data_IF_701637042536
#
_entry.id   IF_701637042536
#
_cell.length_a   1.000
_cell.length_b   1.000
_cell.length_c   1.000
_cell.angle_alpha   90.00
_cell.angle_beta   90.00
_cell.angle_gamma   90.00
#
_symmetry.space_group_name_H-M   'P 1'
#
loop_
_entity.id
_entity.type
_entity.pdbx_description
1 polymer ?
#
# COMPACT_ATOMS: atom_id res chain seq x y z
N UNK A 1 12.45 11.37 66.08
CA UNK A 1 12.34 9.98 65.24
C UNK A 1 12.40 9.94 64.15
N UNK A 2 12.52 10.14 63.25
CA UNK A 2 13.51 8.95 62.42
C UNK A 2 12.89 8.58 61.01
N UNK A 3 13.47 9.42 59.95
CA UNK A 3 14.50 9.31 58.98
C UNK A 3 13.77 7.75 58.04
N UNK A 4 14.17 8.26 56.60
CA UNK A 4 13.98 7.46 55.65
C UNK A 4 14.21 8.20 54.09
N UNK A 5 15.36 8.39 53.65
CA UNK A 5 15.68 9.09 52.51
C UNK A 5 15.95 7.75 51.37
N UNK A 6 16.18 7.85 50.20
CA UNK A 6 15.91 6.67 49.29
C UNK A 6 16.03 7.33 47.96
N UNK A 7 17.38 7.83 47.52
CA UNK A 7 17.88 8.15 45.86
C UNK A 7 18.93 7.17 45.29
N UNK A 8 18.04 6.71 44.42
CA UNK A 8 18.86 5.64 43.61
C UNK A 8 18.97 6.10 42.22
N UNK A 9 19.89 5.88 42.27
CA UNK A 9 20.65 6.37 40.53
C UNK A 9 21.71 5.53 40.54
N UNK A 10 21.30 4.72 39.46
CA UNK A 10 21.51 3.59 38.53
C UNK A 10 22.37 4.19 36.97
N UNK A 11 23.53 4.00 37.19
CA UNK A 11 24.33 4.45 36.45
C UNK A 11 24.83 2.63 35.72
N UNK A 12 24.54 2.31 34.41
CA UNK A 12 25.25 1.11 33.42
C UNK A 12 25.46 1.81 32.29
N UNK A 13 27.22 1.78 32.38
CA UNK A 13 28.01 1.44 31.23
C UNK A 13 27.80 0.00 30.77
N UNK A 14 27.09 0.11 28.96
CA UNK A 14 27.80 -1.24 28.64
C UNK A 14 28.34 -0.97 27.63
N UNK A 15 29.69 -1.46 27.02
CA UNK A 15 31.20 -0.82 26.00
C UNK A 15 30.08 -2.06 25.02
N UNK A 16 30.40 -1.32 23.48
CA UNK A 16 30.07 -2.18 22.36
C UNK A 16 31.15 -2.11 22.13
N UNK A 17 31.83 -3.04 21.74
CA UNK A 17 33.00 -3.74 21.00
C UNK A 17 32.37 -3.51 19.45
N UNK A 18 33.48 -2.83 18.89
CA UNK A 18 33.12 -2.77 16.93
C UNK A 18 33.42 -3.99 16.13
N UNK A 19 32.31 -4.30 15.25
CA UNK A 19 32.12 -5.29 14.74
C UNK A 19 32.73 -5.42 13.61
N UNK A 20 33.41 -6.43 12.80
CA UNK A 20 34.48 -6.63 11.61
C UNK A 20 34.02 -5.96 10.64
N UNK A 21 35.02 -5.33 9.69
CA UNK A 21 34.57 -4.71 8.25
C UNK A 21 35.04 -5.86 7.72
N UNK A 22 34.01 -6.79 6.62
CA UNK A 22 34.17 -7.29 5.39
C UNK A 22 34.18 -7.15 4.43
N UNK A 23 35.21 -7.16 3.57
CA UNK A 23 35.52 -6.19 1.91
C UNK A 23 34.23 -7.24 1.14
N UNK A 24 34.23 -6.95 0.00
CA UNK A 24 33.68 -6.88 -1.31
C UNK A 24 34.43 -6.65 -2.15
N UNK A 25 34.54 -7.40 -3.47
CA UNK A 25 33.77 -7.48 -4.09
C UNK A 25 34.24 -8.93 -5.35
N UNK A 26 33.11 -9.50 -6.11
CA UNK A 26 33.32 -10.11 -7.27
C UNK A 26 31.90 -9.89 -8.21
N UNK A 27 31.05 -9.12 -8.83
CA UNK A 27 30.51 -9.36 -9.36
C UNK A 27 30.80 -9.82 -10.86
N UNK A 28 30.46 -10.86 -11.11
CA UNK A 28 31.08 -11.43 -12.67
C UNK A 28 29.96 -10.93 -13.78
N UNK A 29 30.49 -10.24 -14.89
CA UNK A 29 30.44 -10.21 -16.07
C UNK A 29 29.25 -11.25 -17.10
N UNK A 30 28.21 -10.47 -17.16
CA UNK A 30 27.57 -11.38 -18.64
C UNK A 30 27.99 -10.63 -19.49
N UNK A 31 28.02 -11.69 -20.50
CA UNK A 31 28.55 -11.12 -21.86
C UNK A 31 27.46 -11.36 -22.78
N UNK A 32 27.40 -9.89 -23.75
CA UNK A 32 26.06 -9.78 -24.56
C UNK A 32 26.36 -10.82 -25.56
N UNK A 33 25.50 -11.55 -26.19
CA UNK A 33 25.23 -12.31 -27.29
C UNK A 33 24.22 -11.70 -28.40
N UNK A 34 24.92 -11.12 -29.70
CA UNK A 34 23.84 -10.22 -30.59
C UNK A 34 24.17 -11.50 -31.65
N UNK A 35 22.83 -12.03 -32.82
CA UNK A 35 22.81 -12.43 -33.50
C UNK A 35 21.16 -13.29 -33.34
N UNK A 36 20.16 -13.12 -34.37
CA UNK A 36 20.10 -12.90 -35.75
C UNK A 36 18.87 -12.61 -36.28
N UNK A 37 18.49 -11.36 -37.70
CA UNK A 37 18.60 -11.41 -38.99
C UNK A 37 17.26 -11.83 -39.31
N UNK A 38 17.12 -11.08 -40.18
CA UNK A 38 15.73 -10.87 -41.12
C UNK A 38 13.89 -11.39 -41.33
N UNK A 39 13.57 -10.51 -41.50
CA UNK A 39 12.99 -10.40 -42.68
C UNK A 39 11.60 -11.70 -42.49
N UNK A 40 10.17 -11.09 -42.44
CA UNK A 40 9.27 -11.44 -43.33
C UNK A 40 8.00 -9.95 -43.02
N UNK A 41 8.10 -9.35 -44.57
CA UNK A 41 6.69 -8.77 -44.61
C UNK A 41 5.72 -9.95 -44.76
N UNK A 42 4.49 -10.01 -44.63
CA UNK A 42 3.46 -10.61 -45.07
C UNK A 42 2.08 -9.64 -44.94
N UNK A 43 1.81 -8.91 -45.95
CA UNK A 43 0.19 -7.98 -46.36
C UNK A 43 -0.79 -8.46 -45.60
N UNK A 44 -1.46 -7.68 -45.36
CA UNK A 44 -2.60 -7.99 -45.02
C UNK A 44 -3.68 -8.11 -46.48
N UNK A 45 -3.89 -8.98 -46.46
CA UNK A 45 -5.03 -9.12 -47.96
C UNK A 45 -6.43 -8.57 -47.35
N UNK A 46 -6.94 -7.85 -47.94
CA UNK A 46 -8.46 -7.53 -47.44
C UNK A 46 -9.21 -8.74 -48.23
N UNK A 47 -10.31 -8.88 -47.53
CA UNK A 47 -11.11 -9.75 -48.01
C UNK A 47 -12.70 -8.91 -48.49
N UNK A 48 -13.64 -9.05 -49.08
CA UNK A 48 -14.64 -8.19 -49.30
C UNK A 48 -15.55 -9.12 -48.63
N UNK A 49 -16.43 -8.06 -47.69
CA UNK A 49 -17.87 -8.91 -47.46
C UNK A 49 -18.97 -7.79 -47.39
N UNK A 50 -19.72 -7.54 -48.24
CA UNK A 50 -20.99 -6.59 -48.33
C UNK A 50 -21.78 -6.19 -47.02
N UNK A 51 -22.75 -5.59 -47.34
CA UNK A 51 -23.71 -5.29 -45.74
C UNK A 51 -24.62 -5.56 -45.33
N UNK A 52 -24.42 -6.41 -44.03
CA UNK A 52 -25.83 -6.76 -43.31
C UNK A 52 -26.18 -5.49 -42.48
N UNK A 53 -27.38 -5.66 -42.18
CA UNK A 53 -28.49 -4.52 -42.20
C UNK A 53 -27.85 -3.55 -40.54
N UNK A 54 -28.77 -2.88 -40.01
CA UNK A 54 -28.80 -2.52 -38.55
C UNK A 54 -29.19 -3.57 -37.92
N UNK A 55 -28.93 -3.65 -36.88
CA UNK A 55 -29.49 -4.89 -35.87
C UNK A 55 -30.41 -3.32 -34.82
N UNK A 56 -31.79 -3.85 -35.09
CA UNK A 56 -32.98 -3.29 -34.45
C UNK A 56 -33.01 -2.76 -33.61
N UNK A 57 -33.33 -1.18 -32.40
CA UNK A 57 -33.82 -1.56 -31.71
C UNK A 57 -34.53 -2.26 -30.69
N UNK A 58 -34.08 -3.08 -29.95
CA UNK A 58 -34.87 -3.72 -28.31
C UNK A 58 -34.25 -2.60 -27.48
N UNK A 59 -34.93 -1.71 -27.03
CA UNK A 59 -35.22 -1.26 -25.63
C UNK A 59 -35.37 -2.05 -24.72
N UNK A 60 -34.58 -2.64 -24.13
CA UNK A 60 -34.40 -3.17 -22.79
C UNK A 60 -34.84 -1.88 -21.93
N UNK A 61 -36.15 -1.83 -21.81
CA UNK A 61 -36.43 -1.04 -20.27
C UNK A 61 -36.16 -1.50 -19.22
N UNK A 62 -35.06 -1.14 -18.80
CA UNK A 62 -34.54 -0.97 -17.53
C UNK A 62 -35.63 -0.53 -16.21
N UNK A 63 -36.29 -1.25 -16.06
CA UNK A 63 -36.94 -0.39 -14.75
C UNK A 63 -35.97 -0.75 -13.67
N UNK A 64 -35.04 -0.23 -13.18
CA UNK A 64 -34.75 0.24 -12.04
C UNK A 64 -35.30 0.55 -10.70
N UNK A 65 -35.54 -0.07 -10.01
CA UNK A 65 -36.26 0.61 -8.88
C UNK A 65 -34.99 1.69 -7.88
N UNK A 66 -35.21 3.05 -8.07
CA UNK A 66 -34.89 4.18 -7.13
C UNK A 66 -34.69 3.65 -5.72
N UNK A 67 -33.57 3.09 -5.50
CA UNK A 67 -33.06 2.71 -4.14
C UNK A 67 -32.06 3.46 -4.02
N UNK A 68 -31.89 3.87 -2.58
CA UNK A 68 -31.18 5.58 -2.07
C UNK A 68 -29.60 5.39 -2.75
N UNK A 69 -29.50 6.49 -3.90
CA UNK A 69 -28.68 7.06 -4.76
C UNK A 69 -27.58 7.49 -4.39
N UNK A 70 -26.63 6.13 -3.20
CA UNK A 70 -25.81 7.20 -2.60
C UNK A 70 -24.28 6.12 -2.70
N UNK A 71 -24.86 4.83 -2.66
CA UNK A 71 -23.85 3.39 -2.71
C UNK A 71 -23.52 2.77 -4.07
N UNK A 72 -22.77 2.81 -4.62
CA UNK A 72 -22.35 2.02 -5.95
C UNK A 72 -21.61 0.49 -5.59
N UNK A 73 -22.37 -0.20 -5.92
CA UNK A 73 -22.21 -1.36 -5.64
C UNK A 73 -21.09 -2.27 -5.59
N UNK A 74 -20.28 -2.46 -4.53
CA UNK A 74 -18.76 -2.58 -4.48
C UNK A 74 -17.76 -1.53 -4.01
N UNK A 75 -18.31 -0.75 -4.30
CA UNK A 75 -17.76 0.72 -3.08
C UNK A 75 -17.88 0.71 -2.48
N UNK A 76 -17.04 1.38 -1.71
CA UNK A 76 -17.34 1.98 -0.13
C UNK A 76 -17.05 3.76 -0.50
N UNK A 77 -17.90 4.60 0.07
CA UNK A 77 -17.95 5.84 0.16
C UNK A 77 -16.66 6.58 1.57
N UNK A 78 -15.11 6.78 1.30
CA UNK A 78 -14.33 7.37 2.54
C UNK A 78 -14.25 8.81 2.49
N UNK A 79 -15.09 9.45 2.64
CA UNK A 79 -15.59 10.58 2.56
C UNK A 79 -15.12 11.82 1.46
N UNK A 80 -16.06 12.80 1.05
CA UNK A 80 -14.98 13.57 0.35
C UNK A 80 -15.80 13.92 -0.81
N UNK A 81 -16.39 12.43 -1.48
CA UNK A 81 -17.05 12.06 -2.58
C UNK A 81 -16.02 11.46 -3.20
N UNK A 82 -15.55 10.23 -2.40
CA UNK A 82 -14.24 9.88 -3.18
C UNK A 82 -14.78 8.18 -2.46
N UNK A 83 -14.91 7.36 -3.40
CA UNK A 83 -15.36 6.03 -3.42
C UNK A 83 -14.31 5.58 -3.73
N UNK A 84 -13.63 4.14 -2.96
CA UNK A 84 -12.51 2.97 -3.57
C UNK A 84 -13.19 1.67 -3.77
N UNK A 85 -12.90 0.68 -4.24
CA UNK A 85 -13.38 -0.73 -3.93
C UNK A 85 -13.42 -1.13 -2.23
N UNK A 86 -14.69 -1.70 -2.22
CA UNK A 86 -14.75 -2.57 -1.06
C UNK A 86 -14.07 -3.62 -0.69
N UNK A 87 -13.68 -4.09 -1.50
CA UNK A 87 -12.65 -5.75 -1.83
C UNK A 87 -11.35 -4.84 -2.27
N UNK A 88 -10.50 -5.43 -1.37
CA UNK A 88 -8.94 -5.09 -1.86
C UNK A 88 -8.20 -6.05 -2.90
N UNK A 89 -7.11 -5.79 -3.72
CA UNK A 89 -6.41 -6.70 -3.76
C UNK A 89 -5.98 -7.95 -3.57
N UNK A 90 -5.67 -9.04 -4.41
CA UNK A 90 -4.98 -10.43 -3.39
C UNK A 90 -5.90 -10.83 -2.62
N UNK A 91 -5.90 -11.04 -1.28
CA UNK A 91 -6.39 -11.93 -0.40
C UNK A 91 -7.38 -10.73 0.21
N UNK A 92 -7.34 -9.89 0.39
CA UNK A 92 -7.81 -8.59 1.02
C UNK A 92 -9.43 -8.70 1.38
N UNK A 93 -9.57 -8.74 2.55
CA UNK A 93 -11.25 -8.75 2.48
C UNK A 93 -12.01 -7.59 2.37
N UNK A 94 -11.02 -6.39 2.23
CA UNK A 94 -11.76 -5.46 3.11
C UNK A 94 -10.76 -4.80 2.49
N UNK A 95 -10.82 -3.11 2.05
CA UNK A 95 -9.49 -2.22 0.99
C UNK A 95 -9.69 -1.16 2.15
N UNK A 96 -9.01 -0.52 2.79
CA UNK A 96 -8.85 0.81 3.87
C UNK A 96 -7.81 1.70 2.85
N UNK A 97 -8.34 3.02 3.16
CA UNK A 97 -7.38 4.07 2.64
C UNK A 97 -7.51 5.35 3.70
N UNK A 98 -6.86 6.34 3.28
CA UNK A 98 -6.59 7.41 3.94
C UNK A 98 -7.54 8.76 3.28
N UNK A 99 -8.00 9.58 3.47
CA UNK A 99 -8.56 10.70 3.17
C UNK A 99 -9.14 11.49 3.86
N UNK A 100 -8.89 12.89 3.57
CA UNK A 100 -7.59 13.82 2.47
C UNK A 100 -6.46 13.19 2.79
N UNK A 101 -5.56 12.78 1.52
CA UNK A 101 -3.93 11.90 2.23
C UNK A 101 -3.21 13.09 2.03
N UNK A 102 -3.42 14.25 2.08
CA UNK A 102 -2.43 15.45 2.13
C UNK A 102 -0.92 14.99 3.35
N UNK A 103 0.31 15.54 3.15
CA UNK A 103 0.61 15.15 4.42
C UNK A 103 0.48 15.58 5.53
N UNK A 104 0.08 15.45 6.89
CA UNK A 104 -0.01 15.35 8.05
C UNK A 104 -1.56 16.09 8.05
N UNK A 105 -2.76 16.28 7.36
CA UNK A 105 -3.95 16.55 7.10
C UNK A 105 -4.82 16.39 8.39
N UNK A 106 -5.13 17.88 9.29
CA UNK A 106 -5.66 16.96 10.47
C UNK A 106 -7.55 16.70 10.08
N UNK A 107 -7.79 17.00 9.01
CA UNK A 107 -8.92 16.83 8.88
C UNK A 107 -9.11 14.61 7.54
N UNK A 108 -7.88 14.58 7.59
CA UNK A 108 -7.54 13.10 7.44
C UNK A 108 -8.23 11.98 8.51
N UNK A 109 -8.93 11.43 7.83
CA UNK A 109 -9.88 9.99 8.20
C UNK A 109 -9.34 8.59 7.45
N UNK A 110 -9.22 7.73 7.86
CA UNK A 110 -9.13 6.05 7.39
C UNK A 110 -10.59 5.83 7.03
N UNK A 111 -10.59 5.84 5.78
CA UNK A 111 -12.46 4.98 5.66
C UNK A 111 -11.55 3.44 5.04
N UNK A 112 -12.76 2.37 5.63
CA UNK A 112 -12.84 0.89 5.49
C UNK A 112 -11.82 0.73 7.01
N UNK A 113 -11.72 -0.53 6.76
CA UNK A 113 -11.22 -1.54 7.96
C UNK A 113 -9.75 -1.92 7.50
N UNK A 114 -8.25 -1.60 8.15
CA UNK A 114 -7.40 -2.33 7.93
C UNK A 114 -7.67 -3.35 8.74
N UNK A 115 -6.66 -4.61 7.46
CA UNK A 115 -6.80 -6.17 8.04
C UNK A 115 -5.54 -6.34 8.07
N UNK A 116 -4.78 -7.23 8.99
CA UNK A 116 -3.52 -7.81 9.02
C UNK A 116 -3.79 -8.94 8.79
N UNK A 117 -3.13 -9.64 7.69
CA UNK A 117 -3.02 -10.57 7.33
C UNK A 117 -1.23 -11.43 8.09
N UNK A 118 -1.02 -10.74 8.55
CA UNK A 118 0.19 -11.37 9.44
C UNK A 118 1.77 -10.83 8.20
N UNK A 119 2.94 -10.91 9.42
CA UNK A 119 4.25 -10.62 8.68
C UNK A 119 4.13 -11.43 7.05
N UNK A 120 4.83 -10.51 6.41
CA UNK A 120 4.69 -11.35 4.69
C UNK A 120 6.00 -10.56 4.57
N UNK A 121 6.55 -11.11 3.02
CA UNK A 121 7.55 -10.54 2.29
C UNK A 121 7.83 -9.28 2.16
N UNK A 122 8.89 -8.68 2.65
CA UNK A 122 8.63 -7.08 2.55
C UNK A 122 7.57 -6.18 3.32
N UNK A 123 6.79 -7.09 4.15
CA UNK A 123 5.89 -6.27 5.32
C UNK A 123 6.36 -7.14 6.65
N UNK A 124 7.34 -7.17 7.22
CA UNK A 124 7.60 -7.27 8.50
C UNK A 124 8.02 -6.69 9.76
N UNK A 125 7.48 -5.39 9.74
CA UNK A 125 7.24 -4.14 10.62
C UNK A 125 6.22 -4.49 11.68
N UNK A 126 6.62 -3.65 12.53
CA UNK A 126 5.79 -3.87 13.94
C UNK A 126 4.05 -2.90 13.98
N UNK A 127 3.32 -3.70 13.81
CA UNK A 127 1.80 -2.79 13.91
C UNK A 127 1.37 -2.72 15.15
N UNK A 128 1.33 -0.82 15.59
CA UNK A 128 0.78 -0.52 16.89
C UNK A 128 -0.86 -0.42 16.90
N UNK A 129 -0.77 -0.50 17.74
CA UNK A 129 -2.70 -0.82 18.10
C UNK A 129 -2.90 0.46 18.99
N UNK A 130 -4.02 1.71 18.92
CA UNK A 130 -4.79 2.42 19.28
C UNK A 130 -5.28 2.06 20.81
N UNK A 131 -5.58 3.07 21.47
CA UNK A 131 -6.21 2.15 22.68
C UNK A 131 -7.34 1.68 22.50
N UNK A 132 -7.81 1.65 21.60
CA UNK A 132 -9.17 0.71 21.53
C UNK A 132 -8.43 -0.50 20.39
N UNK A 133 -7.94 -0.94 20.92
CA UNK A 133 -6.89 -2.34 20.03
C UNK A 133 -7.15 -2.39 18.99
N UNK A 134 -7.70 -1.27 18.03
CA UNK A 134 -7.69 -0.88 16.39
C UNK A 134 -6.00 -0.69 16.33
N UNK A 135 -6.05 -0.89 14.77
CA UNK A 135 -4.43 -0.57 14.01
C UNK A 135 -4.57 0.68 13.21
N UNK A 136 -3.37 1.65 14.54
CA UNK A 136 -3.40 2.59 14.42
C UNK A 136 -1.87 3.17 13.35
N UNK A 137 -0.99 2.91 13.53
CA UNK A 137 0.51 3.04 13.39
C UNK A 137 1.47 1.59 12.90
N UNK A 138 2.26 1.86 11.95
CA UNK A 138 3.36 0.85 11.24
C UNK A 138 4.48 1.11 11.70
N UNK A 139 5.29 0.53 11.99
CA UNK A 139 6.81 0.54 12.56
C UNK A 139 8.02 -0.03 11.28
N UNK A 140 8.11 0.34 10.53
CA UNK A 140 8.92 0.09 9.19
C UNK A 140 10.21 -0.74 9.39
N UNK A 141 10.44 -1.79 9.05
CA UNK A 141 11.69 -3.09 9.01
C UNK A 141 12.46 -2.58 8.20
N UNK A 142 13.74 -3.48 8.29
CA UNK A 142 14.70 -3.36 6.90
C UNK A 142 14.28 -4.06 6.17
N UNK A 143 13.93 -3.97 4.92
CA UNK A 143 13.60 -4.45 3.57
C UNK A 143 12.08 -4.68 3.57
N UNK A 144 11.24 -3.53 3.81
CA UNK A 144 9.94 -3.42 3.94
C UNK A 144 10.19 -2.36 2.86
N UNK A 145 8.23 -2.33 2.21
CA UNK A 145 8.63 -1.77 0.90
C UNK A 145 6.81 -1.10 0.89
N UNK A 146 6.35 0.00 0.42
CA UNK A 146 4.90 0.51 0.57
C UNK A 146 4.35 -0.09 0.46
N UNK A 147 4.48 -0.85 -1.17
CA UNK A 147 3.61 -2.62 -1.77
C UNK A 147 3.29 -3.16 -0.64
N UNK A 148 4.46 -3.79 -0.11
CA UNK A 148 4.50 -4.93 0.89
C UNK A 148 3.49 -4.64 2.13
N UNK A 149 3.28 -3.72 2.56
CA UNK A 149 3.15 -2.85 3.35
C UNK A 149 1.07 -2.67 3.09
N UNK A 150 1.24 -2.31 1.86
CA UNK A 150 -0.52 -2.39 2.17
C UNK A 150 -0.76 -3.87 1.42
N UNK A 151 -0.47 -4.71 0.81
CA UNK A 151 -0.85 -6.40 0.90
C UNK A 151 -0.70 -6.91 2.09
N UNK A 152 0.01 -6.54 3.28
CA UNK A 152 -0.02 -7.46 3.91
C UNK A 152 -1.30 -6.60 5.05
N UNK A 153 -1.42 -5.30 5.05
CA UNK A 153 -2.27 -4.34 6.23
C UNK A 153 -3.75 -4.21 5.13
N UNK A 154 -4.24 -4.70 3.91
CA UNK A 154 -4.99 -4.26 3.31
C UNK A 154 -5.20 -2.64 3.23
N UNK A 155 -4.76 -2.12 2.60
CA UNK A 155 -4.72 -0.74 2.71
C UNK A 155 -3.98 0.20 1.75
N UNK A 156 -4.73 1.31 1.13
CA UNK A 156 -3.58 1.74 -0.23
C UNK A 156 -2.74 2.49 0.22
N UNK A 157 -1.47 1.58 -0.41
CA UNK A 157 -0.48 2.48 -0.17
C UNK A 157 -0.01 3.77 -0.35
N UNK A 158 -0.88 4.35 -1.42
CA UNK A 158 -0.97 5.51 -1.67
C UNK A 158 -1.31 6.62 -1.14
N UNK A 159 -2.27 6.97 -0.65
CA UNK A 159 -2.84 7.44 0.72
C UNK A 159 -1.71 7.26 2.05
N UNK A 160 -1.43 6.08 2.29
CA UNK A 160 -0.58 5.82 3.49
C UNK A 160 0.74 6.49 3.34
N UNK A 161 1.61 6.35 2.10
CA UNK A 161 2.70 6.95 1.55
C UNK A 161 2.96 8.73 1.31
N UNK A 162 1.02 8.81 0.95
CA UNK A 162 0.98 10.43 0.99
C UNK A 162 1.06 11.59 2.11
N UNK A 163 -0.29 10.74 2.76
CA UNK A 163 -0.56 11.14 4.57
C UNK A 163 0.93 11.44 5.03
N UNK A 164 1.68 10.51 4.88
CA UNK A 164 3.31 9.82 5.85
C UNK A 164 4.09 11.45 5.18
N UNK A 165 3.78 11.82 4.35
CA UNK A 165 5.12 12.47 3.52
C UNK A 165 6.04 11.55 2.80
N UNK A 166 5.76 10.50 2.85
CA UNK A 166 6.78 9.18 2.35
C UNK A 166 6.28 9.19 0.70
N UNK A 167 5.84 9.34 -0.29
CA UNK A 167 5.29 8.91 -1.44
C UNK A 167 6.47 9.53 -2.51
N UNK A 168 6.68 9.91 -2.56
CA UNK A 168 7.89 10.17 -3.64
C UNK A 168 9.42 10.06 -3.21
N UNK A 169 10.20 10.26 -4.20
CA UNK A 169 11.81 10.09 -3.46
C UNK A 169 12.03 12.09 -3.56
N UNK A 170 13.28 12.11 -2.47
CA UNK A 170 13.88 11.10 -1.74
C UNK A 170 13.42 10.74 -0.35
N UNK A 171 12.55 10.78 0.02
CA UNK A 171 11.56 10.74 1.16
C UNK A 171 10.99 9.53 1.30
N UNK A 172 11.43 8.58 0.69
CA UNK A 172 10.43 7.05 0.50
C UNK A 172 10.93 6.22 2.17
N UNK A 173 10.24 5.63 2.32
CA UNK A 173 10.15 4.95 3.32
C UNK A 173 11.66 4.26 4.02
N UNK A 174 11.83 4.33 5.07
CA UNK A 174 13.13 4.30 5.60
C UNK A 174 12.86 2.81 7.02
N UNK A 175 13.70 2.10 7.16
CA UNK A 175 13.77 1.65 8.56
C UNK A 175 13.21 2.12 10.25
N UNK A 176 12.56 1.75 10.75
CA UNK A 176 12.80 2.75 11.61
C UNK A 176 11.67 4.03 11.21
N UNK A 177 10.93 4.37 10.60
CA UNK A 177 9.87 5.09 10.14
C UNK A 177 8.46 4.64 10.75
N UNK A 178 8.06 5.48 11.52
CA UNK A 178 6.35 5.39 12.06
C UNK A 178 5.58 5.70 10.64
N UNK A 179 4.88 4.71 10.80
CA UNK A 179 3.41 5.11 9.55
C UNK A 179 2.23 5.33 10.01
N UNK A 180 1.45 6.45 10.35
CA UNK A 180 0.40 6.85 10.65
C UNK A 180 -0.46 6.35 9.81
N UNK A 181 -1.73 5.04 10.07
CA UNK A 181 -2.60 3.91 9.21
C UNK A 181 -4.00 4.48 9.73
N UNK A 182 -4.08 5.26 10.83
CA UNK A 182 -5.41 6.05 11.39
C UNK A 182 -5.58 7.31 11.41
N UNK A 183 -5.36 8.51 11.02
CA UNK A 183 -5.35 10.08 11.61
C UNK A 183 -6.40 10.62 12.91
#
# INVERSE_FOLDING_TARGET
MNKGEGVLLGVSALAVAGLVAMAAPAFASFSSSAASDSGASVEHMATDQGPAGPPTDAAVETTSPVGTEDELPGYQDIGGGIAIPSTGPGDCPTWAAIHPYDAGNPAARLGGTITDLGPAPYASGEVGLNDEGEISTYTVASGDTAWGISDRLCIDYVTVMAYNGKFMPPVEIQPGDILVLRP
#
